data_IF_379154078238
#
_entry.id   IF_379154078238
#
_cell.length_a   1.000
_cell.length_b   1.000
_cell.length_c   1.000
_cell.angle_alpha   90.00
_cell.angle_beta   90.00
_cell.angle_gamma   90.00
#
_symmetry.space_group_name_H-M   'P 1'
#
loop_
_entity.id
_entity.type
_entity.pdbx_description
1 polymer ?
#
# COMPACT_ATOMS: atom_id res chain seq x y z
N UNK A 1 15.91 -2.33 3.92
CA UNK A 1 15.15 -2.08 5.09
C UNK A 1 14.41 -3.66 4.94
N UNK A 2 14.38 -4.73 6.39
CA UNK A 2 14.01 -5.91 6.69
C UNK A 2 12.22 -5.31 6.54
N UNK A 3 11.50 -5.71 5.86
CA UNK A 3 9.71 -5.89 5.71
C UNK A 3 9.15 -6.80 6.83
N UNK A 4 10.21 -7.34 7.61
CA UNK A 4 9.69 -8.15 9.24
C UNK A 4 9.60 -7.52 10.24
N UNK A 5 10.39 -6.07 10.12
CA UNK A 5 10.21 -5.06 10.92
C UNK A 5 8.61 -4.29 11.21
N UNK A 6 7.69 -4.50 10.20
CA UNK A 6 6.36 -3.52 9.99
C UNK A 6 5.44 -4.79 10.95
N UNK A 7 4.45 -4.12 11.48
CA UNK A 7 3.51 -4.93 11.79
C UNK A 7 2.66 -5.69 10.69
N UNK A 8 1.96 -6.95 10.81
CA UNK A 8 1.33 -7.47 9.72
C UNK A 8 0.62 -6.92 8.91
N UNK A 9 -0.57 -6.04 9.44
CA UNK A 9 -0.86 -5.34 8.58
C UNK A 9 -0.23 -4.86 7.44
N UNK A 10 0.60 -4.27 7.46
CA UNK A 10 1.62 -3.39 6.53
C UNK A 10 2.42 -4.35 6.12
N UNK A 11 2.90 -5.45 6.38
CA UNK A 11 3.66 -6.89 5.37
C UNK A 11 2.71 -6.94 4.49
N UNK A 12 1.48 -7.57 4.88
CA UNK A 12 -0.09 -7.71 3.96
C UNK A 12 -0.29 -6.51 2.82
N UNK A 13 0.12 -5.30 3.23
CA UNK A 13 0.11 -3.91 2.41
C UNK A 13 1.15 -3.84 1.34
N UNK A 14 2.49 -4.45 1.38
CA UNK A 14 3.36 -4.52 1.15
C UNK A 14 3.51 -5.69 0.37
N UNK A 15 3.01 -7.00 0.50
CA UNK A 15 2.95 -8.31 -0.46
C UNK A 15 1.65 -8.05 -1.65
N UNK A 16 0.84 -7.20 -1.32
CA UNK A 16 -0.08 -6.88 -2.05
C UNK A 16 0.64 -5.90 -3.19
N UNK A 17 1.08 -5.11 -3.29
CA UNK A 17 1.95 -3.89 -3.50
C UNK A 17 2.90 -4.68 -4.67
N UNK A 18 3.60 -5.58 -3.59
CA UNK A 18 5.10 -6.74 -4.65
C UNK A 18 4.35 -7.00 -5.66
N UNK A 19 3.10 -7.82 -5.64
CA UNK A 19 2.59 -9.23 -6.35
C UNK A 19 1.95 -8.01 -7.78
N UNK A 20 1.70 -7.19 -7.46
CA UNK A 20 1.33 -5.97 -8.84
C UNK A 20 2.33 -5.79 -9.55
N UNK A 21 2.63 -6.22 -10.86
CA UNK A 21 3.40 -5.60 -11.49
C UNK A 21 3.34 -4.28 -12.24
N UNK A 22 2.38 -3.87 -12.01
CA UNK A 22 2.21 -2.41 -11.95
C UNK A 22 1.71 -1.13 -10.64
N UNK A 23 1.99 -0.37 -11.10
CA UNK A 23 1.70 0.90 -9.80
C UNK A 23 0.57 0.66 -9.23
N UNK A 24 -0.21 0.52 -7.87
CA UNK A 24 -1.59 0.10 -7.53
C UNK A 24 -2.72 0.88 -7.00
N UNK A 25 -3.26 1.41 -7.20
CA UNK A 25 -4.48 2.50 -6.39
C UNK A 25 -4.53 1.62 -5.43
N UNK A 26 -5.16 2.67 -4.24
CA UNK A 26 -5.26 2.38 -2.79
C UNK A 26 -6.60 1.56 -2.90
N UNK A 27 -7.76 1.68 -4.02
CA UNK A 27 -8.93 0.73 -4.00
C UNK A 27 -8.16 -0.69 -4.55
N UNK A 28 -7.78 -0.93 -5.39
CA UNK A 28 -7.19 -2.55 -5.46
C UNK A 28 -6.23 -2.55 -4.55
N UNK A 29 -5.49 -1.62 -3.46
CA UNK A 29 -5.10 -2.58 -2.12
C UNK A 29 -6.26 -3.30 -1.34
N UNK A 30 -7.19 -2.26 -1.05
CA UNK A 30 -8.33 -2.40 -0.49
C UNK A 30 -9.16 -3.68 -1.17
N UNK A 31 -9.50 -4.20 -2.22
CA UNK A 31 -10.10 -4.93 -2.97
C UNK A 31 -8.90 -6.57 -2.77
N UNK A 32 -7.95 -6.45 -2.66
CA UNK A 32 -6.91 -7.31 -2.64
C UNK A 32 -7.06 -8.06 -1.10
N UNK A 33 -7.06 -7.00 -0.34
CA UNK A 33 -7.45 -7.34 1.07
C UNK A 33 -8.73 -7.35 1.67
N UNK A 34 -9.35 -7.89 0.46
CA UNK A 34 -10.99 -8.23 1.10
C UNK A 34 -11.46 -7.12 1.86
N UNK A 35 -11.12 -5.66 1.63
CA UNK A 35 -11.71 -4.88 2.80
C UNK A 35 -12.47 -3.74 2.21
N UNK A 36 -13.25 -3.19 2.42
CA UNK A 36 -14.37 -2.64 1.99
C UNK A 36 -13.41 -1.51 1.07
N UNK A 37 -13.99 -0.97 -0.40
CA UNK A 37 -13.31 -0.07 -0.76
C UNK A 37 -14.52 1.31 -0.81
N UNK A 38 -14.82 1.59 -0.01
CA UNK A 38 -15.76 2.74 1.40
C UNK A 38 -14.51 3.77 1.10
N UNK A 39 -15.47 5.17 0.74
CA UNK A 39 -14.31 6.17 1.12
C UNK A 39 -13.41 6.39 2.04
N UNK A 40 -14.23 6.49 3.68
CA UNK A 40 -13.62 5.90 5.19
C UNK A 40 -12.46 5.00 4.40
N UNK A 41 -12.95 3.77 4.25
CA UNK A 41 -11.69 2.92 4.42
C UNK A 41 -11.05 3.23 3.71
N UNK A 42 -10.75 3.27 2.78
CA UNK A 42 -9.67 3.74 1.45
C UNK A 42 -9.03 5.25 2.29
N UNK A 43 -9.36 5.65 2.50
CA UNK A 43 -8.47 7.31 3.30
C UNK A 43 -7.67 6.79 4.41
N UNK A 44 -8.17 5.51 5.63
CA UNK A 44 -7.20 5.17 6.61
C UNK A 44 -6.37 4.06 5.33
N UNK A 45 -6.47 3.41 4.76
CA UNK A 45 -5.44 2.65 3.34
C UNK A 45 -4.57 3.66 3.07
N UNK A 46 -4.94 4.96 2.74
CA UNK A 46 -4.24 5.74 1.92
C UNK A 46 -3.01 6.46 3.29
N UNK A 47 -3.49 6.25 4.09
CA UNK A 47 -3.13 6.65 5.20
C UNK A 47 -1.67 6.09 5.67
N UNK A 48 -2.07 4.99 5.72
CA UNK A 48 -1.03 3.47 5.79
C UNK A 48 0.34 3.92 4.88
N UNK A 49 -0.49 3.50 3.42
CA UNK A 49 0.33 4.06 2.06
C UNK A 49 1.60 4.75 2.55
N UNK A 50 0.69 6.26 2.43
CA UNK A 50 1.57 7.39 2.48
C UNK A 50 2.42 7.11 3.62
N UNK A 51 2.68 6.52 4.79
CA UNK A 51 3.72 6.47 5.82
C UNK A 51 4.31 5.42 5.01
N UNK A 52 4.18 4.30 4.35
CA UNK A 52 5.00 3.25 4.15
C UNK A 52 6.27 4.02 3.41
N UNK A 53 5.52 5.02 2.08
CA UNK A 53 6.02 5.93 1.24
C UNK A 53 7.03 6.78 1.99
N UNK A 54 6.68 7.84 3.03
CA UNK A 54 7.42 7.93 4.06
C UNK A 54 8.49 8.11 4.12
N UNK A 55 8.53 6.94 4.20
CA UNK A 55 9.42 6.44 5.05
C UNK A 55 10.48 5.32 4.00
N UNK A 56 10.76 5.36 2.82
CA UNK A 56 11.08 4.74 1.80
C UNK A 56 10.64 3.09 1.58
N UNK A 57 9.68 3.05 1.79
CA UNK A 57 8.90 1.15 1.85
C UNK A 57 8.25 1.08 0.22
N UNK A 58 8.16 2.31 -0.04
CA UNK A 58 6.86 2.46 -1.25
C UNK A 58 7.17 3.68 -1.62
N UNK A 59 6.86 4.16 -2.94
CA UNK A 59 7.23 4.93 -3.83
C UNK A 59 5.69 5.46 -4.82
N UNK A 60 5.35 6.74 -3.97
CA UNK A 60 4.06 7.44 -4.90
C UNK A 60 4.18 8.04 -5.58
N UNK A 61 3.28 7.84 -7.19
CA UNK A 61 3.38 8.32 -8.38
C UNK A 61 2.13 9.65 -8.07
N UNK A 62 3.09 10.46 -9.15
CA UNK A 62 1.69 11.35 -9.47
C UNK A 62 0.39 11.80 -9.29
N UNK A 63 0.36 10.24 -9.81
CA UNK A 63 -1.54 9.66 -10.20
C UNK A 63 -1.77 9.52 -9.26
N UNK A 64 -1.10 9.37 -7.89
CA UNK A 64 -2.13 8.79 -7.00
C UNK A 64 -1.72 7.15 -6.64
N UNK A 65 -1.08 6.40 -7.92
CA UNK A 65 -0.48 4.91 -7.33
C UNK A 65 0.81 4.66 -6.51
N UNK A 66 0.60 3.64 -5.80
CA UNK A 66 1.90 2.73 -5.13
C UNK A 66 2.68 1.99 -5.77
N UNK A 67 4.23 2.06 -6.02
CA UNK A 67 4.58 0.98 -6.36
C UNK A 67 5.86 0.96 -5.04
N UNK A 68 6.27 -0.45 -5.58
CA UNK A 68 7.44 -1.25 -4.71
C UNK A 68 8.83 -0.13 -4.62
N UNK A 69 9.58 0.17 -4.04
CA UNK A 69 11.07 0.67 -3.72
C UNK A 69 12.11 -0.09 -4.78
N UNK A 70 11.82 -1.34 -4.57
CA UNK A 70 12.65 -2.16 -4.70
C UNK A 70 13.24 -2.07 -6.27
#
# INVERSE_FOLDING_TARGET
>A
MDETVLPADYQQIMDVVRRADEPVMVKQVCGELGMSTEPARSEVLRAKLNRLAERGWLRKLADGKFTTTL
#
